data_IF_784826576880
#
_entry.id   IF_784826576880
#
_cell.length_a   1.000
_cell.length_b   1.000
_cell.length_c   1.000
_cell.angle_alpha   90.00
_cell.angle_beta   90.00
_cell.angle_gamma   90.00
#
_symmetry.space_group_name_H-M   'P 1'
#
loop_
_entity.id
_entity.type
_entity.pdbx_description
1 polymer ?
#
# COMPACT_ATOMS: atom_id res chain seq x y z
N UNK A 1 -59.90 4.48 70.78
CA UNK A 1 -60.15 3.67 69.40
C UNK A 1 -59.66 1.87 69.47
N UNK A 2 -58.30 2.04 70.80
CA UNK A 2 -57.26 0.74 71.22
C UNK A 2 -58.10 -0.22 71.61
N UNK A 3 -58.99 0.13 71.92
CA UNK A 3 -60.01 -1.50 72.67
C UNK A 3 -60.37 -2.28 72.05
N UNK A 4 -60.92 -2.40 70.74
CA UNK A 4 -61.78 -3.23 70.44
C UNK A 4 -60.92 -4.60 69.68
N UNK A 5 -59.03 -4.25 69.56
CA UNK A 5 -58.34 -5.48 69.51
C UNK A 5 -57.93 -6.13 71.03
N UNK A 6 -58.21 -5.67 72.01
CA UNK A 6 -57.54 -6.14 73.27
C UNK A 6 -58.88 -7.44 73.81
N UNK A 7 -60.08 -7.53 73.44
CA UNK A 7 -60.32 -8.62 74.62
C UNK A 7 -60.78 -9.71 73.82
N UNK A 8 -60.60 -10.81 74.16
CA UNK A 8 -60.94 -12.48 73.88
C UNK A 8 -62.53 -12.45 73.73
N UNK A 9 -62.98 -12.10 72.42
CA UNK A 9 -64.02 -12.18 71.90
C UNK A 9 -63.89 -12.86 70.67
N UNK A 10 -64.38 -13.72 69.87
CA UNK A 10 -64.21 -14.56 69.06
C UNK A 10 -64.77 -13.29 67.74
N UNK A 11 -63.33 -12.74 67.22
CA UNK A 11 -63.65 -11.12 66.56
C UNK A 11 -62.89 -11.15 64.93
N UNK A 12 -63.46 -11.44 64.18
CA UNK A 12 -63.43 -11.37 62.92
C UNK A 12 -62.39 -9.65 62.96
N UNK A 13 -61.03 -10.21 62.51
CA UNK A 13 -60.59 -8.54 62.04
C UNK A 13 -60.83 -8.25 60.47
N UNK A 14 -61.16 -7.22 60.66
CA UNK A 14 -61.63 -6.59 59.01
C UNK A 14 -60.57 -6.57 58.91
N UNK A 15 -60.26 -7.78 57.78
CA UNK A 15 -59.01 -7.81 56.91
C UNK A 15 -59.12 -7.00 55.37
N UNK A 16 -58.33 -6.34 55.31
CA UNK A 16 -57.95 -5.67 54.10
C UNK A 16 -56.35 -6.13 53.64
N UNK A 17 -56.82 -6.53 52.08
CA UNK A 17 -55.69 -7.02 51.63
C UNK A 17 -54.51 -6.34 51.11
N UNK A 18 -53.24 -6.35 51.36
CA UNK A 18 -52.37 -5.87 51.10
C UNK A 18 -52.01 -6.05 49.78
N UNK A 19 -51.85 -5.97 48.65
CA UNK A 19 -52.00 -6.34 47.63
C UNK A 19 -50.41 -6.85 46.84
N UNK A 20 -50.39 -8.01 46.15
CA UNK A 20 -48.36 -8.26 46.15
C UNK A 20 -48.08 -7.01 44.82
N UNK A 21 -46.92 -6.87 44.70
CA UNK A 21 -46.46 -6.15 44.03
C UNK A 21 -45.06 -6.96 43.12
N UNK A 22 -45.47 -7.40 41.86
CA UNK A 22 -44.13 -8.13 41.44
C UNK A 22 -42.57 -7.83 41.04
N UNK A 23 -41.99 -8.46 41.71
CA UNK A 23 -40.65 -7.78 41.22
C UNK A 23 -40.37 -7.41 39.94
N UNK A 24 -39.55 -6.53 39.56
CA UNK A 24 -38.98 -6.03 38.00
C UNK A 24 -37.32 -6.62 38.54
N UNK A 25 -37.02 -6.42 37.24
CA UNK A 25 -35.29 -6.59 36.66
C UNK A 25 -34.32 -6.17 38.10
N UNK A 26 -34.94 -4.48 38.42
CA UNK A 26 -34.41 -4.01 39.14
C UNK A 26 -34.55 -4.05 40.76
N UNK A 27 -36.10 -4.02 40.76
CA UNK A 27 -36.51 -3.16 41.86
C UNK A 27 -37.54 -4.74 42.69
N UNK A 28 -37.10 -5.07 44.24
CA UNK A 28 -37.63 -6.03 44.76
C UNK A 28 -39.37 -5.90 45.17
N UNK A 29 -39.85 -6.97 44.70
CA UNK A 29 -41.25 -6.96 44.68
C UNK A 29 -41.87 -7.39 46.28
N UNK A 30 -43.26 -8.01 46.66
CA UNK A 30 -44.00 -8.23 47.80
C UNK A 30 -44.92 -8.85 47.62
N UNK A 31 -44.69 -10.25 48.33
CA UNK A 31 -46.07 -11.14 48.11
C UNK A 31 -47.40 -10.26 49.01
N UNK A 32 -48.14 -11.08 48.52
CA UNK A 32 -50.12 -10.52 48.84
C UNK A 32 -49.57 -10.76 50.69
N UNK A 33 -50.13 -9.81 51.16
CA UNK A 33 -50.43 -10.02 52.75
C UNK A 33 -51.22 -9.22 53.23
N UNK A 34 -52.21 -9.40 54.16
CA UNK A 34 -53.11 -8.66 54.90
C UNK A 34 -53.30 -8.15 56.48
N UNK A 35 -53.75 -6.81 56.77
CA UNK A 35 -53.90 -6.32 57.60
C UNK A 35 -55.13 -5.91 58.40
N UNK A 36 -55.46 -5.67 59.86
CA UNK A 36 -57.03 -4.87 60.03
C UNK A 36 -56.59 -3.50 59.80
N UNK A 37 -58.03 -3.29 58.83
CA UNK A 37 -58.31 -1.51 59.06
C UNK A 37 -58.76 -1.02 59.66
N UNK A 38 -59.00 -1.72 61.36
CA UNK A 38 -59.83 -1.11 62.01
C UNK A 38 -58.33 -0.40 63.31
N UNK A 39 -57.15 -1.60 63.70
CA UNK A 39 -56.23 -1.45 64.36
C UNK A 39 -54.94 -1.84 63.62
N UNK A 40 -54.78 -1.62 62.84
CA UNK A 40 -53.58 -2.01 62.08
C UNK A 40 -52.92 -3.21 62.17
N UNK A 41 -52.93 -4.41 62.97
CA UNK A 41 -52.62 -5.66 63.14
C UNK A 41 -52.38 -6.19 62.01
N UNK A 42 -51.31 -6.63 61.47
CA UNK A 42 -50.57 -7.34 60.41
C UNK A 42 -50.87 -8.94 60.79
N UNK A 43 -51.65 -9.38 59.81
CA UNK A 43 -52.83 -10.80 60.20
C UNK A 43 -51.68 -11.47 59.00
N UNK A 44 -51.51 -11.56 57.92
CA UNK A 44 -50.64 -12.27 57.09
C UNK A 44 -49.22 -10.77 56.67
N UNK A 45 -47.93 -11.13 57.20
CA UNK A 45 -47.16 -10.42 56.58
C UNK A 45 -46.55 -10.65 54.99
N UNK A 46 -46.34 -9.35 54.38
CA UNK A 46 -45.79 -9.26 53.15
C UNK A 46 -44.03 -9.71 53.10
N UNK A 47 -43.83 -10.79 52.33
CA UNK A 47 -42.40 -11.19 52.24
C UNK A 47 -42.21 -10.39 50.94
N UNK A 48 -40.48 -10.15 50.95
CA UNK A 48 -40.13 -9.61 49.68
C UNK A 48 -39.82 -10.51 48.71
N UNK A 49 -39.92 -10.00 47.31
CA UNK A 49 -39.34 -11.13 46.51
C UNK A 49 -38.21 -9.90 46.23
N UNK A 50 -37.26 -11.17 45.74
CA UNK A 50 -35.79 -10.64 45.24
C UNK A 50 -36.04 -9.84 43.77
N UNK A 51 -35.38 -8.82 43.46
CA UNK A 51 -35.13 -8.58 42.24
C UNK A 51 -34.71 -9.35 41.43
N UNK A 52 -35.46 -9.73 40.58
CA UNK A 52 -34.68 -10.89 39.23
C UNK A 52 -33.60 -10.50 38.23
N UNK A 53 -33.14 -9.45 38.57
CA UNK A 53 -31.99 -9.67 38.03
C UNK A 53 -31.93 -9.12 36.52
N UNK A 54 -31.04 -8.56 35.00
CA UNK A 54 -31.57 -8.43 34.08
C UNK A 54 -31.09 -9.71 33.84
N UNK A 55 -31.57 -10.12 32.29
CA UNK A 55 -31.34 -11.16 31.47
C UNK A 55 -31.05 -11.07 29.92
N UNK A 56 -29.44 -10.72 29.94
CA UNK A 56 -28.87 -10.49 28.45
C UNK A 56 -29.33 -11.10 27.21
N UNK A 57 -29.54 -10.36 26.61
CA UNK A 57 -30.34 -11.04 25.40
C UNK A 57 -28.83 -11.46 24.17
N UNK A 58 -29.11 -11.49 22.75
CA UNK A 58 -28.10 -11.20 21.95
C UNK A 58 -27.58 -9.67 21.75
N UNK A 59 -26.26 -10.11 20.95
CA UNK A 59 -25.29 -8.76 20.55
C UNK A 59 -25.92 -8.41 19.73
N UNK A 60 -26.36 -6.91 19.75
CA UNK A 60 -27.00 -5.96 18.10
C UNK A 60 -25.57 -5.03 18.41
N UNK A 61 -25.04 -4.61 16.91
CA UNK A 61 -24.61 -4.21 16.53
C UNK A 61 -24.80 -2.71 15.97
N UNK A 62 -24.32 -1.86 16.56
CA UNK A 62 -24.45 -0.55 16.46
C UNK A 62 -23.72 0.46 15.62
N UNK A 63 -22.98 -0.12 15.57
CA UNK A 63 -21.95 0.51 14.50
C UNK A 63 -20.78 -0.74 13.93
N UNK A 64 -20.64 -1.37 12.83
CA UNK A 64 -19.91 -1.87 12.63
C UNK A 64 -18.22 -1.46 12.35
N UNK A 65 -17.30 -2.33 12.45
CA UNK A 65 -16.24 -1.94 12.74
C UNK A 65 -15.86 -1.61 10.93
N UNK A 66 -14.79 -0.82 10.93
CA UNK A 66 -13.84 -0.49 9.38
C UNK A 66 -12.64 -0.26 9.22
N UNK A 67 -11.61 -0.92 8.15
CA UNK A 67 -10.58 -0.55 8.74
C UNK A 67 -9.61 0.63 9.25
N UNK A 68 -9.43 0.19 10.57
CA UNK A 68 -8.47 1.60 11.43
C UNK A 68 -9.59 2.24 12.05
N UNK A 69 -10.91 1.22 12.00
CA UNK A 69 -12.26 1.97 13.07
C UNK A 69 -12.96 1.20 13.69
N UNK A 70 -13.20 1.21 14.98
CA UNK A 70 -13.83 0.34 15.83
C UNK A 70 -14.96 0.59 15.70
N UNK A 71 -15.92 -0.85 15.69
CA UNK A 71 -17.03 -0.81 15.39
C UNK A 71 -17.84 -0.59 16.89
N UNK A 72 -18.92 -1.31 17.02
CA UNK A 72 -19.43 -1.38 18.69
C UNK A 72 -21.01 -1.96 18.52
N UNK A 73 -20.88 -2.70 19.67
CA UNK A 73 -22.08 -3.23 19.75
C UNK A 73 -22.44 -3.28 21.56
N UNK A 74 -23.49 -3.64 21.38
CA UNK A 74 -24.68 -3.68 22.98
C UNK A 74 -25.55 -4.75 23.07
N UNK A 75 -25.81 -5.42 23.97
CA UNK A 75 -26.95 -6.43 24.50
C UNK A 75 -27.82 -5.96 25.41
N UNK A 76 -28.58 -5.99 25.37
CA UNK A 76 -30.22 -5.39 25.96
C UNK A 76 -30.75 -6.52 27.41
N UNK A 77 -31.01 -6.26 28.02
CA UNK A 77 -32.22 -7.07 29.20
C UNK A 77 -33.81 -7.55 27.94
N UNK A 78 -33.66 -8.89 27.85
CA UNK A 78 -34.85 -9.33 26.80
C UNK A 78 -36.05 -9.12 27.84
N UNK A 79 -35.97 -8.92 29.03
CA UNK A 79 -37.35 -8.44 30.04
C UNK A 79 -37.84 -7.08 30.27
N UNK A 80 -36.65 -5.94 30.06
CA UNK A 80 -37.08 -4.73 30.62
C UNK A 80 -36.51 -3.64 29.38
N UNK A 81 -35.95 -4.61 28.38
CA UNK A 81 -35.56 -3.58 27.25
C UNK A 81 -33.88 -3.02 27.76
N UNK A 82 -33.44 -2.40 28.99
CA UNK A 82 -32.19 -1.75 29.32
C UNK A 82 -31.20 -2.38 28.78
N UNK A 83 -30.43 -1.39 28.41
CA UNK A 83 -28.56 -1.87 27.81
C UNK A 83 -27.71 -2.42 29.03
N UNK A 84 -27.39 -3.90 29.61
CA UNK A 84 -26.69 -4.28 29.88
C UNK A 84 -25.63 -4.61 29.40
N UNK A 85 -24.83 -4.31 28.40
CA UNK A 85 -23.38 -4.47 28.61
C UNK A 85 -22.93 -4.11 26.77
N UNK A 86 -22.29 -3.77 26.76
CA UNK A 86 -21.74 -2.56 25.18
C UNK A 86 -20.25 -3.14 25.43
N UNK A 87 -19.68 -3.55 24.36
CA UNK A 87 -18.40 -3.53 23.91
C UNK A 87 -17.64 -3.22 22.26
N UNK A 88 -16.87 -2.81 22.13
CA UNK A 88 -16.00 -2.26 20.84
C UNK A 88 -16.00 -3.57 20.30
N UNK A 89 -16.11 -3.26 18.81
CA UNK A 89 -16.41 -4.06 17.78
C UNK A 89 -14.23 -4.09 17.60
N UNK A 90 -13.35 -4.64 17.33
CA UNK A 90 -11.74 -4.48 16.85
C UNK A 90 -11.81 -4.07 15.26
N UNK A 91 -11.46 -2.96 15.11
CA UNK A 91 -11.29 -2.14 13.77
C UNK A 91 -10.20 -2.90 12.95
N UNK A 92 -10.97 -2.89 11.62
CA UNK A 92 -10.53 -4.11 10.84
C UNK A 92 -8.72 -3.84 10.28
N UNK A 93 -8.09 -4.57 10.23
CA UNK A 93 -7.11 -4.43 9.47
C UNK A 93 -6.85 -4.05 7.94
N UNK A 94 -5.76 -3.32 7.34
CA UNK A 94 -6.22 -3.43 6.01
C UNK A 94 -5.36 -4.42 5.28
N UNK A 95 -5.43 -4.74 3.86
CA UNK A 95 -5.06 -5.65 3.31
C UNK A 95 -3.80 -5.42 2.89
N UNK A 96 -2.91 -6.16 3.27
CA UNK A 96 -1.38 -6.14 2.37
C UNK A 96 -1.36 -6.21 0.94
N UNK A 97 -0.88 -5.03 0.36
CA UNK A 97 -0.54 -5.61 -1.59
C UNK A 97 0.95 -6.24 -1.37
N UNK A 98 1.80 -6.60 -0.64
CA UNK A 98 2.87 -7.42 -0.39
C UNK A 98 2.57 -8.13 -1.91
N UNK A 99 1.78 -9.17 -1.77
CA UNK A 99 1.48 -10.05 -3.14
C UNK A 99 0.96 -9.73 -4.20
N UNK A 100 1.08 -8.20 -4.59
CA UNK A 100 0.60 -7.61 -5.52
C UNK A 100 1.40 -7.84 -6.84
N UNK A 101 0.66 -7.85 -7.95
CA UNK A 101 1.62 -7.60 -9.04
C UNK A 101 1.62 -6.35 -9.74
N UNK A 102 3.00 -5.46 -10.03
CA UNK A 102 3.05 -4.48 -10.34
C UNK A 102 3.68 -4.60 -11.42
N UNK A 103 2.78 -4.24 -12.57
CA UNK A 103 3.79 -3.93 -14.02
C UNK A 103 3.65 -2.16 -14.32
N UNK A 104 5.01 -2.03 -14.96
CA UNK A 104 5.43 -0.15 -15.15
C UNK A 104 5.05 -0.33 -16.61
N UNK A 105 4.84 0.85 -17.43
CA UNK A 105 4.43 0.81 -18.76
C UNK A 105 5.71 0.84 -19.30
N UNK A 106 7.12 1.51 -18.89
CA UNK A 106 8.51 1.49 -19.42
C UNK A 106 9.47 0.92 -18.57
N UNK A 107 9.88 -0.08 -19.06
CA UNK A 107 11.56 -0.61 -18.27
C UNK A 107 12.52 0.27 -18.18
N UNK A 108 12.80 0.81 -19.33
CA UNK A 108 14.03 1.11 -19.74
C UNK A 108 13.45 2.58 -20.27
N UNK A 109 14.33 3.54 -20.24
CA UNK A 109 14.43 5.29 -20.97
C UNK A 109 16.09 5.57 -21.22
N UNK A 110 15.94 6.39 -22.15
CA UNK A 110 17.08 7.28 -22.69
C UNK A 110 17.46 8.24 -21.90
N UNK A 111 18.45 8.77 -21.29
CA UNK A 111 18.25 10.47 -21.17
C UNK A 111 18.40 11.47 -21.51
N UNK A 112 17.25 12.06 -21.29
CA UNK A 112 16.95 13.39 -22.03
C UNK A 112 17.02 14.81 -20.98
N UNK A 113 18.00 14.40 -19.88
CA UNK A 113 17.81 15.44 -18.90
C UNK A 113 16.38 15.96 -18.18
N UNK A 114 15.40 14.73 -18.91
CA UNK A 114 14.06 15.06 -17.70
C UNK A 114 13.68 13.92 -16.80
N UNK A 115 13.04 13.91 -15.89
CA UNK A 115 12.73 12.80 -15.13
C UNK A 115 11.55 11.90 -15.23
N UNK A 116 11.72 10.97 -15.03
CA UNK A 116 11.13 9.34 -15.63
C UNK A 116 10.01 9.02 -14.83
N UNK A 117 8.76 8.93 -15.11
CA UNK A 117 7.58 8.47 -14.28
C UNK A 117 6.73 7.60 -14.93
N UNK A 118 7.24 6.53 -15.06
CA UNK A 118 6.67 5.43 -15.93
C UNK A 118 5.28 5.31 -15.19
N UNK A 119 3.92 4.78 -15.96
CA UNK A 119 2.26 4.64 -15.25
C UNK A 119 3.01 3.55 -14.75
N UNK A 120 2.41 3.38 -13.70
CA UNK A 120 1.89 2.01 -12.32
C UNK A 120 0.66 1.45 -12.67
N UNK A 121 1.02 0.01 -13.02
CA UNK A 121 -0.72 -0.86 -12.05
C UNK A 121 -0.54 -1.43 -11.31
N UNK A 122 -1.53 -2.04 -10.85
CA UNK A 122 -0.87 -2.73 -9.37
C UNK A 122 -2.46 -3.36 -9.18
N UNK A 123 -2.21 -5.15 -9.37
CA UNK A 123 -3.56 -5.63 -9.05
C UNK A 123 -3.34 -6.66 -8.03
N UNK A 124 -3.95 -7.06 -7.19
CA UNK A 124 -3.94 -7.72 -5.99
C UNK A 124 -4.78 -9.43 -6.23
N UNK A 125 -4.20 -10.22 -6.95
CA UNK A 125 -5.25 -11.18 -7.44
C UNK A 125 -5.98 -10.73 -8.39
N UNK A 126 -7.16 -10.93 -8.61
CA UNK A 126 -7.73 -10.34 -9.83
C UNK A 126 -8.07 -8.85 -10.10
N UNK A 127 -8.10 -8.44 -8.61
CA UNK A 127 -8.77 -6.55 -8.54
C UNK A 127 -7.86 -5.73 -8.78
N UNK A 128 -8.13 -5.01 -9.63
CA UNK A 128 -7.60 -3.76 -10.35
C UNK A 128 -7.87 -2.80 -8.85
N UNK A 129 -6.15 -2.31 -8.07
CA UNK A 129 -5.85 -1.42 -7.50
C UNK A 129 -6.39 0.16 -8.35
N UNK A 130 -6.66 0.98 -7.57
CA UNK A 130 -6.82 2.56 -8.06
C UNK A 130 -5.82 3.20 -7.52
N UNK A 131 -5.19 4.01 -7.92
CA UNK A 131 -3.97 4.80 -8.19
C UNK A 131 -4.69 6.02 -7.48
N UNK A 132 -4.05 6.46 -6.10
CA UNK A 132 -4.73 7.88 -5.46
C UNK A 132 -5.87 7.73 -4.60
N UNK A 133 -6.42 6.25 -4.53
CA UNK A 133 -7.24 5.77 -3.47
C UNK A 133 -6.77 4.80 -3.14
N UNK A 134 -6.67 3.55 -3.27
CA UNK A 134 -6.09 2.24 -3.22
C UNK A 134 -4.62 2.03 -2.86
N UNK A 135 -3.83 3.34 -3.44
CA UNK A 135 -2.46 3.40 -3.30
C UNK A 135 -1.75 4.39 -3.72
N UNK A 136 -0.83 4.69 -3.39
CA UNK A 136 0.44 5.95 -4.10
C UNK A 136 2.24 5.31 -4.80
N UNK A 137 2.02 6.30 -5.50
CA UNK A 137 3.59 6.03 -6.09
C UNK A 137 4.69 7.05 -5.87
N UNK A 138 5.45 6.53 -5.59
CA UNK A 138 6.79 7.63 -5.86
C UNK A 138 8.44 7.16 -6.10
N UNK A 139 8.93 7.83 -6.49
CA UNK A 139 10.21 7.87 -7.39
C UNK A 139 11.55 8.55 -6.70
N UNK A 140 12.67 7.50 -7.47
CA UNK A 140 13.70 8.02 -6.80
C UNK A 140 14.47 7.61 -7.78
N UNK A 141 15.72 8.47 -8.03
CA UNK A 141 16.84 8.05 -8.75
C UNK A 141 16.43 8.50 -10.07
N UNK A 142 14.94 9.24 -10.48
CA UNK A 142 14.40 8.91 -11.74
C UNK A 142 14.76 10.23 -12.89
N UNK A 143 15.85 10.97 -12.80
CA UNK A 143 16.23 11.84 -13.57
C UNK A 143 17.96 11.31 -14.38
N UNK A 144 18.93 10.87 -13.61
CA UNK A 144 19.75 10.73 -14.04
C UNK A 144 19.99 8.90 -14.64
N UNK A 145 21.29 8.90 -15.50
CA UNK A 145 21.42 7.61 -15.77
C UNK A 145 21.70 6.64 -14.56
N UNK A 146 21.20 5.61 -14.75
CA UNK A 146 21.13 4.44 -13.74
C UNK A 146 20.12 3.64 -13.43
N UNK A 147 20.00 3.20 -12.33
CA UNK A 147 18.98 2.46 -11.97
C UNK A 147 18.12 3.27 -10.97
N UNK A 148 16.87 3.65 -11.47
CA UNK A 148 15.46 4.07 -10.85
C UNK A 148 14.55 3.59 -10.14
N UNK A 149 14.37 3.62 -9.13
CA UNK A 149 13.15 2.84 -8.08
C UNK A 149 12.06 3.76 -8.10
N UNK A 150 11.10 2.42 -8.39
CA UNK A 150 9.52 3.18 -7.98
C UNK A 150 9.10 2.66 -7.06
N UNK A 151 8.43 3.33 -6.24
CA UNK A 151 7.92 2.93 -4.41
C UNK A 151 6.59 3.07 -4.44
N UNK A 152 5.98 1.88 -4.46
CA UNK A 152 4.47 1.65 -4.46
C UNK A 152 3.47 1.48 -3.24
N UNK A 153 3.13 2.40 -2.77
CA UNK A 153 1.95 2.17 -1.08
C UNK A 153 1.18 2.43 -1.21
N UNK A 154 0.56 0.99 -0.22
CA UNK A 154 -1.00 0.90 -0.36
C UNK A 154 -1.56 2.27 0.84
N UNK A 155 -2.86 2.22 0.31
CA UNK A 155 -3.81 3.55 1.39
C UNK A 155 -4.83 2.64 1.34
N UNK A 156 -5.92 3.68 2.32
CA UNK A 156 -7.36 3.38 2.72
C UNK A 156 -7.15 1.92 3.47
N UNK A 157 -8.13 1.22 2.66
CA UNK A 157 -8.40 -0.77 2.53
C UNK A 157 -7.31 -1.15 2.50
N UNK A 158 -6.04 -0.55 2.22
CA UNK A 158 -4.75 -1.48 1.82
C UNK A 158 -3.65 -1.14 2.42
N UNK A 159 -2.16 -1.98 2.64
CA UNK A 159 -1.47 -1.60 3.55
C UNK A 159 -0.15 -2.10 2.83
N UNK A 160 1.14 -1.63 3.53
CA UNK A 160 2.63 -2.30 2.92
C UNK A 160 3.13 -1.49 1.65
N UNK A 161 4.01 -2.08 1.36
CA UNK A 161 5.05 -1.21 0.43
C UNK A 161 5.82 -2.33 -0.82
N UNK A 162 5.34 -1.68 -1.75
CA UNK A 162 6.15 -2.28 -3.05
C UNK A 162 7.52 -1.62 -3.79
N UNK A 163 8.26 -2.30 -3.99
CA UNK A 163 9.37 -1.60 -4.71
C UNK A 163 9.73 -2.20 -6.31
N UNK A 164 9.96 -1.45 -6.90
CA UNK A 164 10.13 -2.08 -8.80
C UNK A 164 11.00 -1.01 -9.29
N UNK A 165 11.76 -1.29 -9.85
CA UNK A 165 13.07 -0.43 -10.71
C UNK A 165 13.00 -0.47 -12.03
N UNK A 166 13.18 0.71 -12.86
CA UNK A 166 13.57 0.58 -14.42
C UNK A 166 14.75 1.47 -14.70
N UNK A 167 15.53 1.34 -15.70
CA UNK A 167 16.70 1.92 -15.91
C UNK A 167 16.33 3.30 -17.27
N UNK A 168 17.40 4.36 -16.76
CA UNK A 168 17.81 4.96 -17.61
C UNK A 168 19.40 5.12 -18.20
N UNK A 169 18.79 4.90 -19.68
CA UNK A 169 20.76 5.01 -20.27
C UNK A 169 20.96 5.83 -20.78
N UNK A 170 22.52 6.20 -20.51
CA UNK A 170 22.34 7.20 -21.77
C UNK A 170 22.43 7.44 -23.00
N UNK A 171 22.04 8.52 -23.37
CA UNK A 171 21.75 9.27 -24.66
C UNK A 171 22.45 8.76 -25.94
N UNK A 172 21.81 8.17 -26.87
CA UNK A 172 22.19 7.52 -28.10
C UNK A 172 23.30 8.40 -28.73
N UNK A 173 24.26 8.02 -29.25
CA UNK A 173 25.62 8.67 -29.88
C UNK A 173 25.16 9.33 -31.40
N UNK A 174 25.83 9.34 -32.26
CA UNK A 174 25.36 9.84 -33.36
C UNK A 174 27.56 10.15 -34.15
N UNK A 175 27.28 9.24 -35.16
CA UNK A 175 28.73 9.45 -35.91
C UNK A 175 28.04 10.87 -37.06
N UNK A 176 29.19 11.98 -36.93
CA UNK A 176 28.92 13.46 -37.11
C UNK A 176 29.77 13.20 -38.65
N UNK A 177 31.12 12.68 -38.29
CA UNK A 177 32.08 12.44 -39.65
C UNK A 177 32.79 10.92 -39.59
N UNK A 178 33.29 10.95 -40.87
CA UNK A 178 33.75 9.25 -40.83
C UNK A 178 34.53 9.64 -41.94
N UNK A 179 35.98 9.79 -42.02
CA UNK A 179 37.15 10.29 -42.79
C UNK A 179 38.15 8.96 -42.98
N UNK A 180 38.34 8.39 -44.08
CA UNK A 180 39.58 7.54 -44.09
C UNK A 180 40.95 8.13 -43.73
N UNK A 181 41.65 6.94 -43.53
CA UNK A 181 43.52 7.52 -43.21
C UNK A 181 43.98 6.04 -43.74
N UNK A 182 44.99 6.49 -43.87
CA UNK A 182 46.23 5.51 -44.10
C UNK A 182 46.08 4.26 -42.81
N UNK A 183 45.96 2.66 -43.20
CA UNK A 183 45.45 2.12 -42.43
C UNK A 183 44.48 2.26 -41.42
N UNK A 184 43.38 3.15 -41.41
CA UNK A 184 42.66 3.72 -40.17
C UNK A 184 41.86 4.73 -40.38
N UNK A 185 41.13 4.98 -39.89
CA UNK A 185 40.29 5.91 -39.77
C UNK A 185 39.92 6.96 -38.61
N UNK A 186 39.00 8.41 -39.07
CA UNK A 186 38.45 9.24 -37.78
C UNK A 186 37.72 9.17 -37.46
N UNK A 187 36.98 9.60 -36.57
CA UNK A 187 35.98 9.14 -36.11
C UNK A 187 35.63 10.69 -35.85
N UNK A 188 34.05 11.77 -35.82
CA UNK A 188 33.77 12.65 -34.83
C UNK A 188 32.63 12.03 -34.85
N UNK A 189 32.30 12.47 -33.35
CA UNK A 189 30.83 12.34 -32.55
C UNK A 189 30.67 13.68 -31.41
N UNK A 190 29.37 14.03 -31.33
CA UNK A 190 29.29 14.94 -30.15
C UNK A 190 29.90 14.37 -29.08
N UNK A 191 30.53 15.74 -28.57
CA UNK A 191 30.67 15.30 -27.15
C UNK A 191 29.00 15.08 -25.53
N UNK A 192 29.19 14.59 -25.38
CA UNK A 192 27.87 14.43 -24.23
C UNK A 192 28.52 14.44 -22.69
N UNK A 193 27.85 15.87 -21.92
CA UNK A 193 28.05 15.72 -20.44
C UNK A 193 27.79 14.70 -19.30
N UNK A 194 26.63 13.88 -19.88
CA UNK A 194 25.82 12.90 -18.81
C UNK A 194 26.96 11.81 -19.86
N UNK A 195 28.06 11.57 -19.83
CA UNK A 195 28.53 10.10 -20.37
C UNK A 195 29.81 10.12 -19.63
N UNK A 196 30.33 9.07 -19.20
CA UNK A 196 31.46 8.77 -18.91
C UNK A 196 32.50 8.43 -20.00
N UNK A 197 31.74 8.32 -21.38
CA UNK A 197 32.85 8.06 -22.25
C UNK A 197 32.01 7.05 -23.46
N UNK A 198 32.97 6.79 -24.18
CA UNK A 198 32.45 6.62 -25.44
C UNK A 198 32.89 5.27 -26.22
N UNK A 199 32.14 3.85 -26.61
CA UNK A 199 32.76 3.10 -27.37
C UNK A 199 32.43 2.87 -28.57
N UNK A 200 33.82 2.72 -29.23
CA UNK A 200 33.44 3.08 -30.83
C UNK A 200 33.83 1.51 -31.25
N UNK A 201 32.68 0.80 -32.36
CA UNK A 201 32.77 -0.22 -32.63
C UNK A 201 33.56 -0.38 -34.32
N UNK A 202 34.30 -1.26 -34.52
CA UNK A 202 34.29 -2.10 -36.01
C UNK A 202 34.44 -3.00 -36.04
N UNK A 203 34.33 -3.50 -37.66
CA UNK A 203 34.33 -4.77 -38.12
C UNK A 203 34.39 -4.58 -40.07
N UNK A 204 34.87 -5.67 -40.44
CA UNK A 204 34.78 -5.96 -41.65
C UNK A 204 33.33 -6.68 -42.21
N UNK A 205 32.58 -6.83 -41.54
CA UNK A 205 30.91 -6.91 -41.99
C UNK A 205 30.04 -6.49 -41.47
N UNK A 206 29.01 -6.30 -41.69
CA UNK A 206 27.62 -5.45 -41.48
C UNK A 206 27.08 -5.89 -40.02
N UNK A 207 27.37 -7.43 -39.56
CA UNK A 207 26.85 -8.34 -38.64
C UNK A 207 28.06 -7.39 -37.33
N UNK A 208 29.11 -7.13 -37.62
CA UNK A 208 30.23 -6.78 -36.49
C UNK A 208 30.62 -7.82 -35.61
N UNK A 209 30.17 -9.49 -36.36
CA UNK A 209 31.04 -10.84 -36.14
C UNK A 209 32.60 -10.79 -35.64
N UNK A 210 33.26 -10.69 -34.98
CA UNK A 210 34.74 -10.32 -34.28
C UNK A 210 35.08 -8.89 -34.37
N UNK A 211 33.85 -7.98 -34.24
CA UNK A 211 34.40 -6.70 -34.04
C UNK A 211 35.43 -6.53 -33.12
N UNK A 212 36.09 -5.37 -33.69
CA UNK A 212 37.18 -4.43 -32.49
C UNK A 212 36.72 -3.69 -31.77
N UNK A 213 36.97 -3.03 -30.66
CA UNK A 213 36.45 -1.75 -30.33
C UNK A 213 37.75 -0.53 -29.64
N UNK A 214 37.39 0.23 -29.20
CA UNK A 214 38.10 1.38 -28.74
C UNK A 214 37.33 1.71 -27.56
N UNK A 215 37.74 1.72 -26.90
CA UNK A 215 37.43 2.90 -25.51
C UNK A 215 37.35 4.04 -24.97
N UNK A 216 36.99 5.21 -25.07
CA UNK A 216 37.53 6.73 -24.52
C UNK A 216 36.62 6.38 -23.30
N UNK A 217 37.81 6.82 -22.35
CA UNK A 217 37.33 7.01 -21.30
C UNK A 217 37.18 8.45 -20.60
N UNK A 218 37.11 9.64 -21.57
CA UNK A 218 36.48 10.88 -21.34
C UNK A 218 35.68 11.73 -22.53
N UNK A 219 34.30 12.11 -21.43
CA UNK A 219 33.06 12.43 -22.24
C UNK A 219 33.45 14.02 -23.37
N UNK A 220 34.66 14.35 -23.24
CA UNK A 220 35.12 15.61 -23.73
C UNK A 220 35.84 15.42 -25.12
N UNK A 221 36.28 14.02 -25.15
CA UNK A 221 36.65 13.32 -26.52
C UNK A 221 35.41 13.03 -27.46
N UNK A 222 35.22 14.30 -28.37
CA UNK A 222 34.82 14.25 -29.82
C UNK A 222 35.28 13.61 -31.13
N UNK A 223 36.72 13.51 -31.07
CA UNK A 223 37.30 13.14 -32.23
C UNK A 223 38.30 12.06 -31.70
N UNK A 224 38.36 11.07 -32.68
CA UNK A 224 39.20 9.57 -32.68
C UNK A 224 39.89 9.02 -33.56
N UNK A 225 40.92 9.04 -33.64
CA UNK A 225 41.79 8.28 -34.72
C UNK A 225 42.28 6.70 -34.60
N UNK A 226 41.43 5.46 -35.07
CA UNK A 226 41.35 4.01 -35.38
C UNK A 226 42.87 4.13 -36.15
N UNK A 227 43.87 3.59 -35.97
CA UNK A 227 44.96 3.09 -36.93
C UNK A 227 45.26 2.17 -36.51
N UNK A 228 45.75 1.53 -37.29
CA UNK A 228 46.47 -0.46 -37.19
C UNK A 228 46.02 -1.05 -37.64
N UNK A 229 45.05 -1.16 -38.67
CA UNK A 229 44.05 -1.26 -39.29
C UNK A 229 44.65 -1.69 -40.96
N UNK A 230 44.00 -3.01 -41.49
CA UNK A 230 44.40 -3.12 -42.89
C UNK A 230 44.20 -1.82 -43.95
N UNK A 231 45.20 -1.98 -44.72
CA UNK A 231 44.84 -0.36 -45.90
C UNK A 231 43.77 -1.30 -47.15
N UNK A 232 42.85 -0.11 -47.66
CA UNK A 232 42.14 -0.79 -49.13
C UNK A 232 41.11 -1.50 -48.83
N UNK A 233 40.37 -1.64 -46.97
CA UNK A 233 39.59 -2.27 -46.50
C UNK A 233 38.28 -1.60 -46.19
N UNK A 234 37.23 -2.39 -46.27
CA UNK A 234 36.22 -1.60 -46.17
C UNK A 234 35.89 -2.13 -44.14
N UNK A 235 35.61 -0.84 -44.09
CA UNK A 235 35.17 -1.58 -42.23
C UNK A 235 33.62 -0.55 -41.99
N UNK A 236 32.66 -1.23 -41.13
CA UNK A 236 31.69 -0.77 -40.63
C UNK A 236 31.69 -0.21 -39.25
N UNK A 237 31.46 0.74 -38.85
CA UNK A 237 31.69 1.62 -38.04
C UNK A 237 30.53 2.03 -36.86
N UNK A 238 30.18 1.85 -36.03
CA UNK A 238 29.18 2.66 -34.41
C UNK A 238 29.84 3.00 -33.64
N UNK A 239 29.01 4.01 -32.97
CA UNK A 239 29.95 4.76 -31.51
C UNK A 239 28.31 4.62 -30.74
N UNK A 240 28.25 4.08 -29.38
CA UNK A 240 27.39 4.31 -28.51
C UNK A 240 28.24 5.04 -27.05
N UNK A 241 27.43 5.65 -26.27
CA UNK A 241 27.86 6.55 -24.92
C UNK A 241 27.85 5.26 -24.01
N UNK A 242 28.03 5.60 -22.79
CA UNK A 242 28.60 4.79 -21.35
C UNK A 242 28.66 6.39 -20.51
N UNK A 243 27.82 5.32 -19.20
CA UNK A 243 27.94 5.80 -18.08
C UNK A 243 28.34 4.86 -17.25
N UNK A 244 29.41 5.15 -16.02
CA UNK A 244 29.70 4.43 -15.28
C UNK A 244 29.16 5.17 -13.95
N UNK A 245 28.00 4.48 -13.26
CA UNK A 245 27.26 4.77 -11.74
C UNK A 245 27.50 3.69 -10.83
N UNK A 246 27.84 3.87 -9.26
CA UNK A 246 28.73 3.08 -8.69
C UNK A 246 29.22 1.68 -9.37
N UNK A 247 30.56 2.05 -9.95
CA UNK A 247 31.10 0.62 -10.63
C UNK A 247 30.22 0.42 -12.00
N UNK A 248 28.82 0.26 -12.26
CA UNK A 248 28.23 -0.27 -13.23
C UNK A 248 28.26 0.46 -14.55
N UNK A 249 28.16 0.18 -15.59
CA UNK A 249 27.97 0.56 -17.11
C UNK A 249 26.91 0.11 -17.72
N UNK A 250 26.21 1.60 -17.45
CA UNK A 250 25.19 1.60 -18.69
C UNK A 250 25.54 1.96 -20.19
N UNK A 251 25.06 1.84 -20.80
CA UNK A 251 25.40 2.41 -22.00
C UNK A 251 24.16 2.50 -23.53
N UNK A 252 24.00 3.62 -23.96
CA UNK A 252 23.48 4.15 -24.70
C UNK A 252 23.28 3.03 -25.86
N UNK A 253 22.16 3.46 -26.81
CA UNK A 253 21.86 3.06 -28.32
C UNK A 253 23.18 2.96 -28.98
N UNK A 254 23.51 2.28 -29.92
CA UNK A 254 24.66 2.27 -30.75
C UNK A 254 23.58 3.50 -32.19
N UNK A 255 25.13 4.36 -32.44
CA UNK A 255 24.43 4.98 -33.68
C UNK A 255 24.25 3.95 -34.97
N UNK A 256 23.61 4.70 -35.88
CA UNK A 256 23.57 4.21 -37.12
C UNK A 256 25.16 3.69 -37.70
N UNK A 257 25.12 2.70 -38.48
CA UNK A 257 26.25 2.21 -38.95
C UNK A 257 26.65 3.03 -40.42
N UNK A 258 27.60 3.29 -39.91
CA UNK A 258 28.57 4.03 -41.35
C UNK A 258 29.84 3.20 -41.65
N UNK A 259 29.92 3.50 -42.77
CA UNK A 259 30.81 2.49 -43.15
C UNK A 259 32.21 3.88 -43.70
N UNK A 260 33.77 3.02 -44.09
CA UNK A 260 34.62 3.59 -44.28
C UNK A 260 35.90 2.69 -44.61
N UNK A 261 36.25 3.22 -46.06
CA UNK A 261 37.19 2.35 -46.95
C UNK A 261 38.82 2.87 -46.57
N UNK A 262 39.56 2.31 -46.08
CA UNK A 262 41.09 2.51 -45.52
C UNK A 262 41.72 2.91 -46.28
N UNK A 263 43.00 3.94 -46.68
CA UNK A 263 44.05 4.25 -47.54
C UNK A 263 45.04 3.11 -47.75
N UNK A 264 45.73 3.10 -48.59
CA UNK A 264 46.89 1.93 -48.26
C UNK A 264 47.91 2.59 -46.92
#
# INVERSE_FOLDING_TARGET
>A
YQNVCRQNVVNSHTIVTDKAVAATCTTAGKTEGSHCSVCGKVIKAQTEIKAKGHVAGDWITDKAAAVGVKGRKHRSCTVCGAVVESADIPALSPKSISSATVSLSIASYSFDGKVKTPSVTVKLGSTALRKGIDYVVSYRNNKNVGKATVVITGKGLYAGTITRTFVINPAKQEIQKLTAKSKGFYIDYAAKGHATGYEIQYATNSSFSGAKKTVITSNKTDKVTVSKLSGNKKYYVRVRTYTTVNGIKYYGAWSAVKTVTTKK
#
